data_IF_012013057543
#
_entry.id   IF_012013057543
#
_cell.length_a   1.000
_cell.length_b   1.000
_cell.length_c   1.000
_cell.angle_alpha   90.00
_cell.angle_beta   90.00
_cell.angle_gamma   90.00
#
_symmetry.space_group_name_H-M   'P 1'
#
loop_
_entity.id
_entity.type
_entity.pdbx_description
1 polymer ?
#
# COMPACT_ATOMS: atom_id res chain seq x y z
N UNK A 1 9.45 -2.66 -18.88
CA UNK A 1 8.84 -4.10 -18.10
C UNK A 1 7.41 -4.28 -17.33
N UNK A 2 6.60 -4.38 -17.16
CA UNK A 2 5.46 -3.95 -15.64
C UNK A 2 5.90 -5.35 -14.75
N UNK A 3 5.96 -5.30 -13.82
CA UNK A 3 6.41 -5.71 -12.63
C UNK A 3 5.36 -5.92 -11.76
N UNK A 4 4.79 -7.34 -11.46
CA UNK A 4 4.04 -8.07 -10.78
C UNK A 4 4.49 -8.68 -9.47
N UNK A 5 3.99 -8.57 -8.68
CA UNK A 5 4.26 -9.53 -7.10
C UNK A 5 3.27 -10.00 -6.25
N UNK A 6 2.69 -11.10 -6.31
CA UNK A 6 1.53 -11.66 -5.41
C UNK A 6 2.40 -12.67 -4.32
N UNK A 7 1.30 -12.49 -3.16
CA UNK A 7 2.34 -13.05 -1.97
C UNK A 7 1.50 -13.36 -1.03
N UNK A 8 1.27 -14.82 -0.57
CA UNK A 8 0.03 -15.23 0.67
C UNK A 8 0.42 -14.11 1.65
N UNK A 9 -0.59 -13.33 2.76
CA UNK A 9 0.07 -12.47 3.18
C UNK A 9 -0.86 -12.62 4.53
N UNK A 10 -2.06 -13.63 4.72
CA UNK A 10 -2.87 -13.43 5.31
C UNK A 10 -3.61 -12.64 5.37
N UNK A 11 -5.25 -12.94 6.67
CA UNK A 11 -6.25 -11.63 6.39
C UNK A 11 -6.17 -10.69 7.07
N UNK A 12 -5.23 -10.38 7.75
CA UNK A 12 -4.80 -8.97 8.58
C UNK A 12 -3.35 -8.59 8.36
N UNK A 13 -2.95 -8.54 7.24
CA UNK A 13 -1.48 -8.28 7.04
C UNK A 13 -1.28 -6.90 7.52
N UNK A 14 -0.27 -6.58 8.08
CA UNK A 14 0.34 -5.13 7.56
C UNK A 14 1.39 -4.61 6.90
N UNK A 15 1.38 -3.90 6.13
CA UNK A 15 2.18 -3.21 5.15
C UNK A 15 2.48 -2.18 5.08
N UNK A 16 3.81 -2.16 5.39
CA UNK A 16 4.28 -0.99 5.45
C UNK A 16 4.62 -0.20 3.64
N UNK A 17 4.59 0.71 3.07
CA UNK A 17 4.75 1.48 2.09
C UNK A 17 6.03 2.10 2.23
N UNK A 18 7.01 1.87 2.17
CA UNK A 18 8.17 2.62 2.33
C UNK A 18 8.39 3.87 1.45
N UNK A 19 8.33 3.83 -0.27
CA UNK A 19 8.38 4.44 -0.60
C UNK A 19 8.07 4.54 -2.16
N UNK A 20 7.03 5.37 -2.62
CA UNK A 20 6.49 5.87 -3.89
C UNK A 20 7.08 7.06 -4.60
N UNK A 21 7.52 6.73 -5.85
CA UNK A 21 8.00 7.95 -6.15
C UNK A 21 6.79 8.47 -7.62
N UNK A 22 6.22 7.75 -7.44
CA UNK A 22 4.95 7.98 -8.75
C UNK A 22 3.57 8.08 -7.58
N UNK A 23 2.24 7.77 -8.59
CA UNK A 23 1.02 7.48 -7.64
C UNK A 23 0.98 6.12 -7.18
N UNK A 24 0.54 6.01 -5.85
CA UNK A 24 -0.06 4.89 -5.51
C UNK A 24 -1.58 5.11 -5.22
N UNK A 25 -1.63 3.55 -5.73
CA UNK A 25 -3.36 3.32 -5.65
C UNK A 25 -3.27 1.58 -4.58
N UNK A 26 -3.67 2.02 -3.79
CA UNK A 26 -4.43 0.88 -2.96
C UNK A 26 -5.60 0.52 -2.87
N UNK A 27 -6.37 -0.81 -2.94
CA UNK A 27 -7.47 -1.30 -2.82
C UNK A 27 -7.72 -2.70 -1.82
N UNK A 28 -8.06 -2.33 -1.06
CA UNK A 28 -8.97 -3.70 -0.47
C UNK A 28 -9.49 -4.28 -0.93
N UNK A 29 -9.44 -5.78 -0.55
CA UNK A 29 -9.90 -7.26 -1.49
C UNK A 29 -9.94 -7.91 -0.55
N UNK A 30 -11.52 -9.48 -0.89
CA UNK A 30 -11.57 -10.16 -0.04
C UNK A 30 -10.84 -11.13 -0.04
N UNK A 31 -9.34 -11.26 -0.85
CA UNK A 31 -8.19 -12.27 -1.03
C UNK A 31 -7.48 -12.02 0.54
N UNK A 32 -6.84 -13.08 0.79
CA UNK A 32 -5.98 -13.33 2.12
C UNK A 32 -4.43 -13.03 1.61
N UNK A 33 -4.41 -12.39 0.42
CA UNK A 33 -2.88 -12.38 -0.38
C UNK A 33 -2.66 -10.56 -0.43
N UNK A 34 -1.54 -10.46 -0.78
CA UNK A 34 -1.38 -9.17 -1.53
C UNK A 34 -0.79 -9.33 -3.09
N UNK A 35 -1.42 -8.63 -3.85
CA UNK A 35 -1.08 -8.35 -5.01
C UNK A 35 -0.53 -6.53 -5.12
N UNK A 36 0.71 -6.98 -5.98
CA UNK A 36 1.28 -5.56 -6.10
C UNK A 36 1.64 -5.68 -7.40
N UNK A 37 1.54 -4.70 -8.24
CA UNK A 37 2.14 -3.92 -9.77
C UNK A 37 2.28 -2.69 -9.83
N UNK A 38 4.00 -2.90 -10.20
CA UNK A 38 4.33 -1.22 -11.36
C UNK A 38 5.01 -1.49 -12.30
N UNK A 39 4.74 -0.25 -13.31
CA UNK A 39 5.13 -0.11 -14.32
C UNK A 39 7.13 -1.00 -14.64
N UNK A 40 7.30 -0.39 -13.48
CA UNK A 40 9.00 -0.65 -13.39
C UNK A 40 9.77 -1.61 -12.58
N UNK A 41 10.94 -1.53 -11.89
CA UNK A 41 11.16 -2.67 -11.06
C UNK A 41 10.33 -2.26 -9.57
N UNK A 42 9.44 -3.03 -9.21
CA UNK A 42 8.79 -3.13 -7.90
C UNK A 42 9.52 -4.43 -6.62
N UNK A 43 9.88 -3.73 -5.70
CA UNK A 43 10.20 -4.25 -4.25
C UNK A 43 9.21 -4.77 -3.30
N UNK A 44 8.71 -5.90 -3.42
CA UNK A 44 8.10 -6.00 -2.43
C UNK A 44 8.56 -7.30 -1.70
N UNK A 45 9.11 -7.63 -0.29
CA UNK A 45 9.54 -8.17 0.78
C UNK A 45 8.90 -8.22 1.99
N UNK A 46 9.08 -9.22 2.72
CA UNK A 46 9.07 -9.54 4.20
C UNK A 46 9.83 -9.13 5.10
N UNK A 47 9.20 -8.76 5.72
CA UNK A 47 10.09 -8.20 6.89
C UNK A 47 9.71 -8.67 8.25
N UNK A 48 10.77 -9.35 9.21
CA UNK A 48 10.48 -9.89 10.40
C UNK A 48 9.51 -9.10 11.46
N UNK A 49 10.07 -8.18 11.67
CA UNK A 49 9.67 -7.21 12.48
C UNK A 49 8.28 -6.19 11.96
N UNK A 50 8.41 -5.63 11.08
CA UNK A 50 7.37 -4.73 10.39
C UNK A 50 6.16 -5.32 9.65
N UNK A 51 6.18 -6.76 9.07
CA UNK A 51 5.82 -7.32 8.36
C UNK A 51 5.86 -7.15 7.03
N UNK A 52 4.98 -6.73 5.64
CA UNK A 52 5.38 -6.54 4.58
C UNK A 52 5.72 -4.97 3.80
N UNK A 53 7.07 -4.69 3.47
CA UNK A 53 7.23 -3.88 3.01
C UNK A 53 7.41 -3.82 1.54
N UNK A 54 6.80 -2.75 0.95
CA UNK A 54 7.11 -2.15 -0.70
C UNK A 54 7.77 -0.93 -0.92
N UNK A 55 8.23 -0.70 -1.97
CA UNK A 55 8.95 0.24 -2.50
C UNK A 55 8.70 0.51 -4.33
N UNK A 56 8.47 1.19 -4.51
CA UNK A 56 8.71 1.50 -6.08
C UNK A 56 8.91 2.99 -6.68
N UNK A 57 9.74 2.66 -8.02
CA UNK A 57 10.15 4.02 -8.43
C UNK A 57 9.14 4.94 -8.85
N UNK A 58 8.64 4.16 -9.34
CA UNK A 58 7.10 5.10 -10.10
C UNK A 58 5.59 4.68 -9.58
N UNK A 59 4.66 4.54 -10.38
CA UNK A 59 3.72 4.29 -10.24
C UNK A 59 3.65 2.74 -9.32
N UNK A 60 2.24 2.37 -8.74
CA UNK A 60 2.31 1.23 -7.34
C UNK A 60 0.83 1.05 -7.74
N UNK A 61 0.15 -0.16 -8.05
CA UNK A 61 -1.34 -0.63 -7.98
C UNK A 61 -1.17 -1.29 -6.98
N UNK A 62 -1.57 -2.00 -5.80
CA UNK A 62 -1.97 -2.60 -4.43
C UNK A 62 -3.09 -3.15 -4.35
N UNK A 63 -3.33 -4.79 -4.38
CA UNK A 63 -4.70 -4.90 -3.60
C UNK A 63 -4.07 -5.97 -2.36
N UNK A 64 -4.45 -5.36 -1.32
CA UNK A 64 -4.20 -5.77 -0.04
C UNK A 64 -5.81 -6.59 0.58
N UNK A 65 -5.74 -7.38 1.54
CA UNK A 65 -6.81 -7.83 2.41
C UNK A 65 -7.36 -6.64 3.20
N UNK A 66 -8.82 -6.75 3.19
CA UNK A 66 -9.65 -5.78 3.50
C UNK A 66 -8.98 -5.14 5.17
N UNK A 67 -9.20 -5.81 5.91
CA UNK A 67 -9.01 -6.27 7.09
C UNK A 67 -7.43 -5.74 7.54
N UNK A 68 -6.22 -5.22 6.37
CA UNK A 68 -4.86 -4.96 6.45
C UNK A 68 -4.36 -3.67 6.64
N UNK A 69 -3.83 -3.67 7.70
CA UNK A 69 -3.14 -2.35 8.61
C UNK A 69 -2.15 -1.77 7.59
N UNK A 70 -2.67 -0.55 6.82
CA UNK A 70 -1.78 0.06 5.50
C UNK A 70 -0.87 1.10 6.80
N UNK A 71 0.30 0.92 6.08
CA UNK A 71 1.55 2.04 6.55
C UNK A 71 1.69 2.77 5.39
N UNK A 72 1.82 4.22 5.02
CA UNK A 72 2.38 4.95 3.74
C UNK A 72 3.42 5.72 4.55
N UNK A 73 4.49 5.77 4.32
CA UNK A 73 5.59 6.25 4.73
C UNK A 73 5.56 7.40 3.84
N UNK A 74 5.91 7.68 2.65
CA UNK A 74 6.08 8.03 1.61
C UNK A 74 5.76 7.91 -0.13
N UNK A 75 4.84 9.05 -0.36
CA UNK A 75 4.17 9.10 -1.99
C UNK A 75 4.64 10.56 -2.13
N UNK A 76 5.26 10.67 -3.22
CA UNK A 76 5.50 11.33 -3.96
C UNK A 76 4.53 12.04 -4.74
N UNK A 77 3.69 11.37 -5.66
CA UNK A 77 2.25 11.53 -6.50
C UNK A 77 0.91 11.44 -5.76
N UNK A 78 0.15 11.37 -6.60
CA UNK A 78 -1.38 11.28 -5.87
C UNK A 78 -1.47 9.40 -4.92
N UNK A 79 -2.10 9.94 -3.70
CA UNK A 79 -1.92 8.93 -3.06
C UNK A 79 -3.62 8.20 -3.36
N UNK A 80 -4.45 6.94 -3.53
CA UNK A 80 -5.90 6.56 -3.57
C UNK A 80 -6.09 5.05 -3.14
N UNK A 81 -6.23 4.97 -1.29
CA UNK A 81 -6.71 4.05 -0.99
C UNK A 81 -8.29 3.66 -0.88
N UNK A 82 -8.68 2.74 -1.19
CA UNK A 82 -10.24 2.31 -0.86
C UNK A 82 -10.32 1.12 -1.01
N UNK A 83 -11.26 0.72 0.10
CA UNK A 83 -12.08 -0.30 0.47
C UNK A 83 -11.25 -0.96 1.87
N UNK A 84 -10.20 -0.36 2.33
CA UNK A 84 -9.33 -1.04 3.42
C UNK A 84 -9.80 -0.64 4.58
N UNK A 85 -10.51 -1.23 5.28
CA UNK A 85 -11.14 -1.33 6.74
C UNK A 85 -10.66 -1.50 7.76
N UNK A 86 -9.02 -1.95 7.76
CA UNK A 86 -8.04 -1.77 8.36
C UNK A 86 -7.97 -0.26 9.12
N UNK A 87 -6.51 -0.50 9.86
CA UNK A 87 -5.98 1.01 10.50
C UNK A 87 -4.78 1.73 9.24
N UNK A 88 -5.15 2.79 9.02
CA UNK A 88 -4.57 3.56 7.86
C UNK A 88 -3.51 4.74 8.42
N UNK A 89 -2.22 4.51 8.37
CA UNK A 89 -1.30 5.78 8.90
C UNK A 89 -0.98 6.63 7.45
N UNK A 90 -1.31 7.42 6.97
CA UNK A 90 -0.52 7.99 6.04
C UNK A 90 0.64 9.20 6.69
N UNK A 91 1.67 9.28 6.42
CA UNK A 91 3.11 9.78 7.11
C UNK A 91 2.86 11.26 6.07
N UNK A 92 4.30 11.21 4.87
CA UNK A 92 4.02 11.92 3.88
C UNK A 92 2.75 11.63 2.61
N UNK A 93 2.32 12.48 1.94
CA UNK A 93 1.86 12.43 0.73
C UNK A 93 2.34 13.60 -0.22
N UNK A 94 2.64 13.94 -1.21
CA UNK A 94 2.77 15.06 -1.93
C UNK A 94 2.19 15.96 -2.78
N UNK A 95 1.01 14.63 -3.17
CA UNK A 95 0.45 15.08 -3.95
C UNK A 95 -1.10 15.27 -3.66
N UNK A 96 -1.98 14.84 -3.98
CA UNK A 96 -3.59 14.72 -3.63
C UNK A 96 -3.61 13.28 -3.03
N UNK A 97 -4.11 13.24 -1.56
CA UNK A 97 -4.56 12.32 -1.01
C UNK A 97 -6.30 11.66 -0.78
N UNK A 98 -7.32 11.07 -1.47
CA UNK A 98 -8.08 10.28 -1.31
C UNK A 98 -8.21 8.74 -0.44
N UNK A 99 -9.16 9.01 0.86
CA UNK A 99 -10.02 8.29 1.25
C UNK A 99 -10.91 7.61 1.07
N UNK A 100 -11.51 6.69 0.97
CA UNK A 100 -12.57 5.85 0.26
C UNK A 100 -12.75 4.77 1.22
N UNK A 101 -13.76 4.34 1.86
CA UNK A 101 -14.41 3.24 2.46
C UNK A 101 -13.38 2.67 2.92
N UNK A 102 -12.82 3.23 3.85
CA UNK A 102 -11.59 3.00 4.62
C UNK A 102 -11.85 2.88 6.24
N UNK A 103 -11.36 2.33 7.09
CA UNK A 103 -11.36 2.32 8.72
C UNK A 103 -10.70 3.30 9.00
N UNK A 104 -10.36 3.70 10.38
CA UNK A 104 -9.28 4.40 10.84
C UNK A 104 -8.44 5.42 10.31
N UNK A 105 -8.59 6.28 9.73
CA UNK A 105 -7.09 7.19 9.38
C UNK A 105 -6.85 7.88 10.03
N UNK A 106 -5.61 7.86 9.96
CA UNK A 106 -4.41 8.97 10.84
C UNK A 106 -3.62 9.69 9.41
N UNK A 107 -3.37 11.16 9.60
CA UNK A 107 -2.21 12.05 8.70
C UNK A 107 -1.56 12.32 9.89
N UNK A 108 -0.39 12.33 9.11
CA UNK A 108 1.15 12.66 9.69
C UNK A 108 1.94 13.48 8.94
N UNK A 109 0.97 14.66 8.23
CA UNK A 109 1.57 15.47 7.47
C UNK A 109 2.07 16.50 8.24
#
# INVERSE_FOLDING_TARGET
MSSEQSVESGRQPTLTVRAVHGNLVVRGWGEARILARAADTLQLQRDEEEGWTLSAPGDALLFVPQAARLIVQDVHGDGQITGVEGDIIVQNCHGNLVLAQTGPATLDT
#
